data_IF_340257418081
#
_entry.id   IF_340257418081
#
_cell.length_a   1.000
_cell.length_b   1.000
_cell.length_c   1.000
_cell.angle_alpha   90.00
_cell.angle_beta   90.00
_cell.angle_gamma   90.00
#
_symmetry.space_group_name_H-M   'P 1'
#
loop_
_entity.id
_entity.type
_entity.pdbx_description
1 polymer ?
#
# COMPACT_ATOMS: atom_id res chain seq x y z
N UNK A 1 21.99 59.07 -59.54
CA UNK A 1 22.52 58.74 -60.74
C UNK A 1 23.98 57.69 -60.02
N UNK A 2 23.41 56.36 -59.69
CA UNK A 2 24.74 55.19 -59.58
C UNK A 2 25.74 55.41 -60.89
N UNK A 3 26.89 54.96 -61.16
CA UNK A 3 27.38 53.39 -60.83
C UNK A 3 28.51 53.46 -59.71
N UNK A 4 29.08 52.60 -59.02
CA UNK A 4 29.69 51.26 -59.44
C UNK A 4 31.00 51.87 -60.37
N UNK A 5 31.81 50.76 -60.10
CA UNK A 5 32.01 49.33 -59.56
C UNK A 5 33.44 48.81 -59.76
N UNK A 6 34.18 47.71 -59.17
CA UNK A 6 35.67 46.80 -59.79
C UNK A 6 36.65 47.00 -59.13
N UNK A 7 36.63 46.33 -58.47
CA UNK A 7 37.84 44.57 -58.58
C UNK A 7 38.84 44.26 -58.68
N UNK A 8 39.88 44.00 -58.20
CA UNK A 8 39.91 42.62 -57.16
C UNK A 8 41.43 42.99 -56.86
N UNK A 9 41.94 42.04 -56.10
CA UNK A 9 42.57 40.84 -55.37
C UNK A 9 43.10 40.55 -54.37
N UNK A 10 42.89 39.31 -54.02
CA UNK A 10 44.42 38.69 -53.05
C UNK A 10 45.20 39.15 -52.20
N UNK A 11 45.47 38.61 -50.81
CA UNK A 11 45.74 37.23 -50.66
C UNK A 11 45.49 37.09 -49.01
N UNK A 12 45.66 36.37 -48.17
CA UNK A 12 46.06 35.60 -46.63
C UNK A 12 46.85 36.66 -45.52
N UNK A 13 46.95 36.10 -44.84
CA UNK A 13 47.32 35.07 -43.76
C UNK A 13 47.50 35.62 -42.02
N UNK A 14 47.15 34.68 -41.64
CA UNK A 14 47.79 34.12 -40.11
C UNK A 14 46.79 34.25 -39.40
N UNK A 15 46.12 33.06 -38.43
CA UNK A 15 46.07 32.77 -37.68
C UNK A 15 45.03 32.34 -36.36
N UNK A 16 44.50 31.34 -36.50
CA UNK A 16 44.01 30.68 -35.37
C UNK A 16 44.40 31.14 -34.19
N UNK A 17 42.59 31.84 -33.46
CA UNK A 17 42.73 31.43 -31.93
C UNK A 17 41.20 30.97 -31.56
N UNK A 18 41.45 29.44 -30.97
CA UNK A 18 40.11 28.88 -30.57
C UNK A 18 39.40 29.38 -30.06
N UNK A 19 38.15 29.09 -29.92
CA UNK A 19 36.72 29.61 -29.50
C UNK A 19 36.03 28.79 -29.56
N UNK A 20 35.25 27.55 -28.35
CA UNK A 20 34.48 26.49 -28.77
C UNK A 20 33.72 26.93 -29.21
N UNK A 21 32.88 26.00 -30.55
CA UNK A 21 31.31 25.16 -30.95
C UNK A 21 30.30 24.76 -29.93
N UNK A 22 29.42 25.60 -29.59
CA UNK A 22 28.55 25.45 -28.85
C UNK A 22 28.14 23.92 -29.11
N UNK A 23 28.13 22.86 -28.75
CA UNK A 23 27.33 21.71 -28.55
C UNK A 23 25.76 21.62 -28.82
N UNK A 24 25.62 21.05 -29.88
CA UNK A 24 24.07 20.29 -29.83
C UNK A 24 23.32 20.27 -28.13
N UNK A 25 22.26 20.34 -27.82
CA UNK A 25 21.68 19.43 -27.08
C UNK A 25 21.08 18.13 -28.01
N UNK A 26 20.99 17.31 -27.50
CA UNK A 26 20.55 16.40 -28.39
C UNK A 26 19.36 16.37 -27.41
N UNK A 27 18.07 16.38 -28.33
CA UNK A 27 17.07 15.89 -27.81
C UNK A 27 16.99 13.88 -27.26
N UNK A 28 17.64 13.64 -26.13
CA UNK A 28 16.97 12.86 -25.61
C UNK A 28 15.44 12.97 -24.95
N UNK A 29 15.07 12.25 -26.27
CA UNK A 29 13.57 11.24 -25.89
C UNK A 29 13.60 10.66 -24.32
N UNK A 30 12.65 11.66 -23.70
CA UNK A 30 12.35 11.08 -22.49
C UNK A 30 11.66 9.94 -22.89
N UNK A 31 12.72 8.52 -22.55
CA UNK A 31 11.88 7.50 -23.03
C UNK A 31 10.91 7.34 -21.50
N UNK A 32 9.79 7.16 -21.73
CA UNK A 32 8.90 6.61 -20.41
C UNK A 32 9.70 5.76 -19.86
N UNK A 33 10.13 5.81 -18.67
CA UNK A 33 10.55 4.64 -18.01
C UNK A 33 8.96 3.83 -17.42
N UNK A 34 8.39 3.32 -18.39
CA UNK A 34 7.62 1.91 -18.06
C UNK A 34 8.58 1.43 -16.80
N UNK A 35 7.85 1.25 -16.05
CA UNK A 35 8.64 0.70 -14.56
C UNK A 35 8.27 -1.12 -15.03
N UNK A 36 8.99 -1.58 -15.77
CA UNK A 36 9.26 -2.97 -16.07
C UNK A 36 8.64 -3.97 -14.93
N UNK A 37 7.60 -4.54 -15.26
CA UNK A 37 7.00 -5.68 -14.65
C UNK A 37 8.53 -6.55 -14.83
N UNK A 38 8.93 -7.00 -13.51
CA UNK A 38 10.24 -8.24 -13.24
C UNK A 38 9.28 -9.43 -13.45
N UNK A 39 9.27 -10.38 -14.45
CA UNK A 39 8.01 -11.43 -14.58
C UNK A 39 8.80 -12.57 -13.38
N UNK A 40 10.08 -12.12 -12.83
CA UNK A 40 10.33 -13.26 -11.55
C UNK A 40 9.91 -12.31 -10.26
N UNK A 41 9.36 -11.51 -10.22
CA UNK A 41 9.37 -10.63 -9.06
C UNK A 41 7.88 -11.02 -8.16
N UNK A 42 8.20 -11.71 -6.99
CA UNK A 42 7.26 -12.26 -6.09
C UNK A 42 6.42 -10.98 -6.08
N UNK A 43 4.99 -10.89 -5.48
CA UNK A 43 4.38 -10.21 -5.20
C UNK A 43 3.95 -10.16 -3.66
N UNK A 44 4.22 -8.69 -3.54
CA UNK A 44 4.02 -8.31 -1.63
C UNK A 44 2.89 -8.94 -1.50
N UNK A 45 2.49 -9.63 -0.08
CA UNK A 45 1.29 -9.41 0.78
C UNK A 45 1.02 -8.73 1.80
N UNK A 46 0.41 -7.89 2.11
CA UNK A 46 0.34 -7.30 3.25
C UNK A 46 -0.81 -8.19 3.82
N UNK A 47 -1.45 -8.14 5.32
CA UNK A 47 -2.29 -8.51 6.44
C UNK A 47 -2.46 -7.27 6.81
N UNK A 48 -4.08 -6.99 6.53
CA UNK A 48 -4.21 -5.69 7.60
C UNK A 48 -5.49 -6.38 8.66
N UNK A 49 -5.38 -5.83 9.92
CA UNK A 49 -5.82 -6.56 10.98
C UNK A 49 -6.30 -5.17 12.20
N UNK A 50 -6.59 -5.79 13.02
CA UNK A 50 -7.06 -4.82 14.15
C UNK A 50 -8.78 -5.54 14.65
N UNK A 51 -8.88 -4.98 15.70
CA UNK A 51 -9.80 -4.83 16.70
C UNK A 51 -10.85 -4.61 15.64
N UNK A 52 -12.11 -5.20 16.00
CA UNK A 52 -13.46 -4.55 15.98
C UNK A 52 -13.87 -3.08 15.83
N UNK A 53 -14.27 -2.57 14.51
CA UNK A 53 -14.58 -1.12 14.63
C UNK A 53 -13.19 -0.26 14.64
N UNK A 54 -12.30 -0.53 14.25
CA UNK A 54 -10.89 0.32 14.43
C UNK A 54 -10.83 0.96 13.60
N UNK A 55 -11.16 0.81 12.31
CA UNK A 55 -11.41 1.07 10.99
C UNK A 55 -10.63 0.46 9.30
N UNK A 56 -10.05 -0.67 9.83
CA UNK A 56 -10.09 -1.35 8.75
C UNK A 56 -10.44 -1.09 7.36
N UNK A 57 -11.63 -1.08 7.17
CA UNK A 57 -12.70 -0.94 5.89
C UNK A 57 -12.27 0.55 5.31
N UNK A 58 -12.41 1.36 6.72
CA UNK A 58 -12.69 2.63 6.21
C UNK A 58 -10.61 3.15 5.84
N UNK A 59 -9.89 2.37 6.20
CA UNK A 59 -8.47 2.30 6.09
C UNK A 59 -8.08 1.72 3.89
N UNK A 60 -8.92 0.55 3.80
CA UNK A 60 -8.83 -0.30 2.46
C UNK A 60 -9.56 0.64 1.59
N UNK A 61 -10.88 1.36 2.16
CA UNK A 61 -11.63 2.48 1.00
C UNK A 61 -10.89 3.80 0.63
N UNK A 62 -10.15 4.22 1.71
CA UNK A 62 -8.91 5.14 1.24
C UNK A 62 -7.38 4.67 0.24
N UNK A 63 -7.12 3.90 0.46
CA UNK A 63 -6.33 2.65 -0.27
C UNK A 63 -6.37 2.41 -1.69
N UNK A 64 -8.03 1.86 -1.94
CA UNK A 64 -8.92 1.75 -2.88
C UNK A 64 -9.05 3.14 -4.14
N UNK A 65 -9.17 4.30 -3.11
CA UNK A 65 -9.95 5.73 -3.72
C UNK A 65 -8.74 6.37 -4.11
N UNK A 66 -7.84 6.43 -3.75
CA UNK A 66 -6.50 7.53 -3.38
C UNK A 66 -6.15 6.95 -4.85
N UNK A 67 -5.52 7.88 -5.76
CA UNK A 67 -4.30 7.97 -7.04
C UNK A 67 -2.82 7.64 -6.15
N UNK A 68 -2.87 6.42 -6.73
CA UNK A 68 -1.19 5.64 -6.46
C UNK A 68 -0.72 5.21 -7.39
N UNK A 69 0.41 5.16 -7.16
CA UNK A 69 1.44 4.90 -8.86
C UNK A 69 1.13 2.87 -8.89
N UNK A 70 0.53 2.30 -8.09
CA UNK A 70 0.79 0.98 -8.07
C UNK A 70 -1.04 0.45 -8.48
N UNK A 71 -0.77 -1.03 -8.51
CA UNK A 71 -2.17 -1.51 -8.96
C UNK A 71 -3.11 -2.82 -7.77
N UNK A 72 -3.31 -2.34 -6.90
CA UNK A 72 -3.59 -3.06 -6.02
C UNK A 72 -4.50 -4.27 -6.27
N UNK A 73 -4.42 -5.15 -5.79
CA UNK A 73 -5.85 -6.36 -5.71
C UNK A 73 -5.84 -6.44 -3.60
N UNK A 74 -6.93 -6.19 -3.64
CA UNK A 74 -7.59 -6.35 -2.03
C UNK A 74 -8.66 -7.70 -1.64
N UNK A 75 -8.32 -8.64 -0.93
CA UNK A 75 -9.12 -9.83 -0.68
C UNK A 75 -9.79 -9.03 1.01
N UNK A 76 -11.08 -8.93 0.82
CA UNK A 76 -11.38 -8.95 1.97
C UNK A 76 -12.24 -10.36 2.93
N UNK A 77 -12.01 -10.81 3.65
CA UNK A 77 -12.14 -11.84 4.39
C UNK A 77 -13.64 -11.37 5.65
N UNK A 78 -14.66 -11.46 4.64
CA UNK A 78 -15.75 -11.29 5.85
C UNK A 78 -16.46 -13.09 6.09
N UNK A 79 -16.47 -13.31 6.90
CA UNK A 79 -18.28 -13.85 7.04
C UNK A 79 -19.38 -13.28 7.75
N UNK A 80 -20.01 -12.64 6.40
CA UNK A 80 -21.37 -12.30 6.73
C UNK A 80 -21.66 -11.63 5.81
N UNK A 81 -22.76 -10.59 5.88
CA UNK A 81 -23.51 -10.29 4.61
C UNK A 81 -23.00 -8.79 3.97
N UNK A 82 -21.70 -8.90 2.80
CA UNK A 82 -21.66 -7.83 1.79
C UNK A 82 -21.24 -6.59 3.28
N UNK A 83 -20.03 -6.52 2.70
CA UNK A 83 -18.89 -5.80 3.45
C UNK A 83 -19.39 -4.50 2.95
N UNK A 84 -19.30 -3.17 4.27
CA UNK A 84 -19.89 -1.90 3.58
C UNK A 84 -18.98 -1.10 2.81
N UNK A 85 -17.56 -1.97 2.55
CA UNK A 85 -17.01 -1.17 1.43
C UNK A 85 -17.63 -1.99 0.28
N UNK A 86 -17.81 -3.42 -0.01
CA UNK A 86 -18.53 -3.81 -1.40
C UNK A 86 -20.03 -2.85 -1.87
N UNK A 87 -20.87 -2.82 -0.69
CA UNK A 87 -22.09 -1.80 -0.76
C UNK A 87 -21.90 -0.58 -1.40
N UNK A 88 -20.57 0.45 -0.74
CA UNK A 88 -19.61 0.97 -1.43
C UNK A 88 -19.12 1.17 -2.53
N UNK A 89 -18.83 0.49 -3.04
CA UNK A 89 -17.91 0.26 -4.46
C UNK A 89 -19.04 0.02 -4.72
N UNK A 90 -20.24 -1.04 -5.22
CA UNK A 90 -21.27 -0.57 -6.05
C UNK A 90 -21.73 -0.24 -6.54
N UNK A 91 -22.10 0.64 -5.26
CA UNK A 91 -23.16 2.04 -5.40
C UNK A 91 -21.88 3.04 -6.52
N UNK A 92 -20.52 3.06 -6.09
CA UNK A 92 -19.88 3.79 -7.31
C UNK A 92 -20.03 3.65 -8.51
N UNK A 93 -19.98 1.70 -8.95
CA UNK A 93 -20.11 1.60 -10.33
C UNK A 93 -21.04 1.14 -10.80
N UNK A 94 -22.56 1.53 -10.25
CA UNK A 94 -23.98 1.89 -11.03
C UNK A 94 -24.67 0.47 -10.66
N UNK A 95 -24.54 -0.35 -9.46
CA UNK A 95 -25.33 -1.08 -8.95
C UNK A 95 -25.18 -2.27 -9.38
N UNK A 96 -24.23 -2.97 -10.38
CA UNK A 96 -23.62 -4.27 -10.36
C UNK A 96 -22.55 -4.66 -9.74
N UNK A 97 -24.11 -5.47 -8.54
CA UNK A 97 -22.81 -6.56 -7.90
C UNK A 97 -22.71 -7.78 -8.47
N UNK A 98 -21.38 -7.80 -9.13
CA UNK A 98 -20.92 -8.81 -10.32
C UNK A 98 -20.19 -9.99 -8.98
N UNK A 99 -20.90 -11.15 -9.53
CA UNK A 99 -19.93 -12.21 -8.67
C UNK A 99 -18.36 -12.11 -8.82
N UNK A 100 -17.21 -12.16 -8.18
CA UNK A 100 -16.54 -12.63 -7.71
C UNK A 100 -15.14 -11.73 -7.60
N UNK A 101 -15.17 -10.53 -8.83
CA UNK A 101 -13.91 -9.21 -9.16
C UNK A 101 -14.37 -8.05 -9.29
N UNK A 102 -13.99 -7.27 -8.41
CA UNK A 102 -14.52 -5.72 -9.06
C UNK A 102 -13.15 -5.32 -9.33
N UNK A 103 -13.33 -4.11 -10.53
CA UNK A 103 -12.26 -3.88 -10.76
C UNK A 103 -12.24 -1.90 -10.82
N UNK A 104 -11.25 -1.50 -10.31
CA UNK A 104 -11.71 -0.18 -9.58
C UNK A 104 -11.25 0.58 -10.89
N UNK A 105 -11.17 2.07 -11.27
CA UNK A 105 -11.03 3.12 -12.05
C UNK A 105 -9.11 3.57 -11.71
N UNK A 106 -8.54 3.07 -10.63
CA UNK A 106 -7.11 2.91 -10.65
C UNK A 106 -6.47 2.34 -10.44
N UNK A 107 -7.38 0.79 -11.16
CA UNK A 107 -6.69 -0.23 -11.84
C UNK A 107 -6.43 -1.42 -10.16
N UNK A 108 -6.97 -0.94 -9.47
CA UNK A 108 -7.20 -2.20 -8.09
C UNK A 108 -8.26 -2.62 -8.77
N UNK A 109 -8.10 -4.03 -7.88
CA UNK A 109 -8.73 -5.20 -7.83
C UNK A 109 -9.98 -5.66 -6.51
N UNK A 110 -11.05 -5.75 -6.06
CA UNK A 110 -11.37 -6.34 -4.98
C UNK A 110 -12.15 -7.52 -5.10
N UNK A 111 -12.08 -8.46 -4.27
CA UNK A 111 -13.21 -9.43 -3.78
C UNK A 111 -13.51 -9.64 -3.04
N UNK A 112 -14.44 -10.08 -2.37
CA UNK A 112 -15.26 -10.86 -1.06
C UNK A 112 -15.12 -12.22 -1.19
N UNK A 113 -14.30 -13.00 -0.15
CA UNK A 113 -14.72 -14.45 -0.17
C UNK A 113 -15.18 -15.15 1.07
N UNK A 114 -15.79 -15.68 0.78
CA UNK A 114 -16.55 -16.73 1.85
C UNK A 114 -15.71 -18.07 2.35
N UNK A 115 -14.79 -18.38 1.41
CA UNK A 115 -13.73 -19.16 1.94
C UNK A 115 -12.55 -18.68 2.20
N UNK A 116 -11.50 -20.05 2.74
CA UNK A 116 -10.27 -19.60 3.30
C UNK A 116 -9.16 -18.84 2.45
N UNK A 117 -8.65 -17.41 3.12
CA UNK A 117 -7.77 -16.84 2.67
C UNK A 117 -7.18 -16.81 1.56
N UNK A 118 -6.26 -18.34 1.57
CA UNK A 118 -5.68 -19.28 0.79
C UNK A 118 -6.24 -19.79 -0.59
N UNK A 119 -7.65 -19.61 -0.69
CA UNK A 119 -8.43 -19.79 -1.93
C UNK A 119 -8.44 -18.87 -2.80
N UNK A 120 -8.97 -17.34 -1.99
CA UNK A 120 -9.13 -16.34 -2.58
C UNK A 120 -7.44 -15.60 -3.70
N UNK A 121 -6.22 -15.72 -2.67
CA UNK A 121 -5.02 -15.68 -3.48
C UNK A 121 -4.55 -16.62 -4.42
N UNK A 122 -4.69 -18.03 -4.27
CA UNK A 122 -4.75 -18.78 -5.52
C UNK A 122 -5.59 -18.45 -6.82
N UNK A 123 -7.03 -17.98 -6.42
CA UNK A 123 -7.84 -17.51 -7.51
C UNK A 123 -7.19 -16.02 -8.72
N UNK A 124 -6.67 -15.33 -7.25
CA UNK A 124 -5.83 -13.88 -7.40
C UNK A 124 -4.92 -14.04 -8.36
N UNK A 125 -3.85 -15.54 -8.23
CA UNK A 125 -2.73 -15.35 -9.37
C UNK A 125 -3.08 -15.34 -10.45
N UNK A 126 -4.05 -16.62 -10.71
CA UNK A 126 -4.58 -16.70 -11.62
C UNK A 126 -4.66 -15.23 -12.89
N UNK A 127 -4.91 -14.35 -11.98
CA UNK A 127 -5.05 -13.24 -12.73
C UNK A 127 -3.68 -12.16 -12.89
N UNK A 128 -2.41 -12.92 -12.65
CA UNK A 128 -0.87 -12.36 -12.34
C UNK A 128 -0.38 -11.31 -13.64
N UNK A 129 -0.01 -10.10 -13.20
CA UNK A 129 0.31 -8.96 -14.31
C UNK A 129 -0.80 -8.05 -14.42
N UNK A 130 -2.02 -8.37 -13.65
CA UNK A 130 -2.98 -6.95 -13.25
C UNK A 130 -2.70 -6.19 -12.42
N UNK A 131 -1.91 -7.12 -11.12
CA UNK A 131 -1.84 -6.31 -10.10
C UNK A 131 -0.26 -6.24 -9.45
N UNK A 132 0.40 -5.37 -8.90
CA UNK A 132 1.99 -5.60 -8.07
C UNK A 132 1.70 -5.72 -6.69
N UNK A 133 0.52 -5.69 -6.15
CA UNK A 133 0.50 -5.75 -4.42
C UNK A 133 -0.58 -6.68 -3.76
N UNK A 134 -0.84 -7.28 -2.81
CA UNK A 134 -2.10 -7.53 -2.22
C UNK A 134 -2.05 -7.10 -1.02
N UNK A 135 -3.30 -6.77 -0.77
CA UNK A 135 -4.00 -6.45 0.98
C UNK A 135 -4.72 -7.44 1.44
N UNK A 136 -4.69 -8.23 2.15
CA UNK A 136 -5.47 -8.97 2.86
C UNK A 136 -6.43 -8.74 4.15
N UNK A 137 -7.46 -7.88 3.99
CA UNK A 137 -7.99 -8.05 5.95
C UNK A 137 -8.55 -8.98 5.99
N UNK A 138 -8.19 -9.30 7.24
CA UNK A 138 -8.82 -9.83 8.35
C UNK A 138 -10.07 -9.34 9.37
N UNK A 139 -10.76 -10.39 9.53
CA UNK A 139 -11.66 -10.07 10.77
C UNK A 139 -10.87 -9.47 11.60
N UNK A 140 -11.99 -8.92 12.61
CA UNK A 140 -11.69 -7.87 13.60
C UNK A 140 -11.11 -8.54 14.80
N UNK A 141 -11.73 -10.00 14.72
CA UNK A 141 -10.92 -11.17 15.76
C UNK A 141 -10.32 -12.37 15.57
N UNK A 142 -9.52 -11.75 14.11
CA UNK A 142 -8.81 -13.00 13.58
C UNK A 142 -7.80 -12.82 14.34
N UNK A 143 -6.78 -13.64 14.30
CA UNK A 143 -5.27 -14.19 14.54
C UNK A 143 -4.70 -14.30 13.24
N UNK A 144 -3.47 -13.03 13.38
CA UNK A 144 -3.05 -12.28 11.94
C UNK A 144 -1.62 -13.45 11.84
N UNK A 145 -1.45 -14.12 13.11
CA UNK A 145 -0.61 -15.10 12.77
C UNK A 145 -0.58 -16.88 12.55
N UNK A 146 -2.29 -17.24 12.25
CA UNK A 146 -2.50 -18.16 11.47
C UNK A 146 -3.00 -17.88 10.14
N UNK A 147 -3.11 -16.62 9.50
CA UNK A 147 -2.72 -16.04 8.50
C UNK A 147 -1.23 -15.87 7.70
N UNK A 148 -0.71 -15.70 8.65
CA UNK A 148 0.56 -15.11 7.99
C UNK A 148 1.12 -16.54 7.82
N UNK A 149 1.00 -17.44 8.61
CA UNK A 149 1.24 -18.83 8.72
C UNK A 149 1.46 -20.03 7.26
N UNK A 150 0.08 -19.45 6.71
CA UNK A 150 -0.02 -20.31 5.51
C UNK A 150 1.14 -19.17 4.19
N UNK A 151 1.81 -18.50 4.37
CA UNK A 151 2.97 -17.83 3.63
C UNK A 151 4.18 -18.92 3.50
N UNK A 152 4.52 -19.10 4.85
CA UNK A 152 5.23 -20.43 4.88
C UNK A 152 5.05 -22.38 5.23
N UNK A 153 3.64 -22.03 5.19
CA UNK A 153 3.67 -23.73 5.08
C UNK A 153 3.37 -24.42 3.72
N UNK A 154 2.97 -23.19 2.32
CA UNK A 154 2.32 -23.41 1.67
C UNK A 154 4.14 -22.72 0.41
N UNK A 155 4.64 -24.04 -0.12
CA UNK A 155 5.66 -23.73 -1.04
C UNK A 155 4.73 -22.94 -2.62
N UNK A 156 3.54 -23.67 -2.94
CA UNK A 156 3.39 -23.00 -4.05
C UNK A 156 3.23 -22.02 -4.25
N UNK A 157 2.70 -21.44 -2.93
CA UNK A 157 2.61 -19.23 -2.32
C UNK A 157 3.67 -19.33 -2.76
N UNK A 158 5.04 -19.78 -2.32
CA UNK A 158 5.82 -19.23 -1.98
C UNK A 158 7.00 -18.70 -2.91
N UNK A 159 6.57 -19.61 -4.01
CA UNK A 159 7.51 -19.01 -5.27
C UNK A 159 6.99 -17.82 -5.70
N UNK A 160 6.06 -17.38 -5.85
CA UNK A 160 5.15 -16.10 -6.46
C UNK A 160 4.83 -14.88 -5.72
N UNK A 161 4.11 -15.54 -4.72
CA UNK A 161 4.26 -14.00 -3.39
C UNK A 161 4.90 -14.45 -2.05
N UNK A 162 4.59 -13.79 -1.41
CA UNK A 162 5.54 -13.38 0.08
C UNK A 162 4.58 -12.62 0.86
N UNK A 163 4.64 -12.74 2.22
CA UNK A 163 4.36 -11.72 3.32
C UNK A 163 5.00 -10.72 3.60
N UNK A 164 4.73 -9.55 3.24
CA UNK A 164 4.93 -8.14 3.47
C UNK A 164 5.32 -7.88 4.72
N UNK A 165 3.97 -7.99 5.05
CA UNK A 165 3.55 -7.77 6.96
C UNK A 165 2.58 -7.78 7.43
N UNK A 166 2.63 -7.26 8.53
CA UNK A 166 1.32 -6.90 9.38
C UNK A 166 1.02 -5.88 9.90
N UNK A 167 -0.11 -4.91 9.53
CA UNK A 167 -0.12 -3.93 9.49
C UNK A 167 -1.96 -3.62 10.89
N UNK A 168 -1.41 -3.84 11.57
CA UNK A 168 -2.24 -3.62 13.07
C UNK A 168 -3.17 -1.93 13.39
N UNK A 169 -4.52 -2.00 13.09
CA UNK A 169 -5.43 -0.41 13.18
C UNK A 169 -5.98 -0.81 14.69
N UNK A 170 -5.00 0.28 15.12
CA UNK A 170 -6.22 0.63 16.58
C UNK A 170 -6.89 1.74 16.56
N UNK A 171 -7.87 1.60 17.55
CA UNK A 171 -8.96 2.77 17.79
C UNK A 171 -7.84 3.34 19.11
N UNK A 172 -8.05 4.37 18.74
CA UNK A 172 -7.63 5.90 19.82
C UNK A 172 -8.02 5.62 21.32
N UNK A 173 -9.23 5.57 21.24
CA UNK A 173 -10.62 6.08 22.23
C UNK A 173 -10.90 4.58 22.90
N UNK A 174 -10.82 3.80 22.16
CA UNK A 174 -11.14 2.37 22.42
C UNK A 174 -9.78 1.04 22.72
N UNK A 175 -8.56 1.54 22.42
CA UNK A 175 -7.63 0.57 22.09
C UNK A 175 -6.98 0.11 23.79
N UNK A 176 -6.86 1.15 24.65
CA UNK A 176 -6.40 0.76 25.69
C UNK A 176 -7.76 -0.23 26.51
N UNK A 177 -8.81 0.24 26.50
CA UNK A 177 -9.68 -0.51 27.10
C UNK A 177 -9.78 -2.25 26.20
N UNK A 178 -9.43 -2.68 25.33
CA UNK A 178 -9.46 -3.82 24.50
C UNK A 178 -7.94 -4.54 24.80
N UNK A 179 -6.62 -3.50 24.71
CA UNK A 179 -5.70 -4.36 25.51
C UNK A 179 -5.46 -4.82 26.79
N UNK A 180 -6.40 -4.13 27.62
CA UNK A 180 -6.89 -4.42 28.98
C UNK A 180 -7.74 -5.34 29.92
N UNK A 181 -8.01 -6.31 28.65
CA UNK A 181 -9.57 -6.73 29.11
C UNK A 181 -8.56 -8.08 28.88
N UNK A 182 -9.03 -8.89 30.34
CA UNK A 182 -8.48 -10.13 30.15
C UNK A 182 -9.71 -11.05 30.21
N UNK A 183 -9.34 -12.37 29.51
CA UNK A 183 -9.83 -13.39 28.93
C UNK A 183 -10.04 -14.11 30.03
N UNK A 184 -11.12 -14.90 29.92
CA UNK A 184 -11.31 -16.23 30.86
C UNK A 184 -10.30 -17.50 30.60
N UNK A 185 -10.54 -18.28 31.10
CA UNK A 185 -9.38 -19.62 31.09
C UNK A 185 -8.13 -19.41 30.00
N UNK A 186 -7.35 -18.48 30.30
CA UNK A 186 -6.03 -18.30 29.72
C UNK A 186 -6.28 -17.75 28.18
N UNK A 187 -7.29 -17.85 27.60
CA UNK A 187 -7.68 -17.34 26.23
C UNK A 187 -6.83 -15.72 25.81
N UNK A 188 -6.20 -15.93 25.02
CA UNK A 188 -5.33 -14.76 24.64
C UNK A 188 -6.11 -13.68 24.11
N UNK A 189 -5.96 -12.46 24.81
CA UNK A 189 -6.85 -11.47 23.85
C UNK A 189 -6.37 -11.47 22.50
N UNK A 190 -7.56 -10.83 21.84
CA UNK A 190 -7.34 -10.68 19.99
C UNK A 190 -6.37 -9.37 19.75
N UNK A 191 -7.04 -8.23 20.35
CA UNK A 191 -6.12 -6.55 20.87
C UNK A 191 -5.11 -7.06 20.80
N UNK A 192 -4.24 -7.61 22.03
CA UNK A 192 -3.47 -7.80 22.34
C UNK A 192 -2.10 -8.69 21.48
N UNK A 193 -2.77 -9.64 20.45
CA UNK A 193 -2.16 -10.59 19.95
C UNK A 193 -2.19 -9.84 18.64
N UNK A 194 -2.97 -9.27 17.86
CA UNK A 194 -3.06 -8.65 17.02
C UNK A 194 -1.75 -7.15 17.07
N UNK A 195 -1.99 -6.52 18.06
CA UNK A 195 -0.40 -5.35 18.53
C UNK A 195 0.38 -6.20 18.43
N UNK A 196 1.06 -7.32 19.14
CA UNK A 196 1.87 -8.37 19.26
C UNK A 196 2.88 -8.61 18.36
N UNK A 197 1.99 -8.67 16.87
CA UNK A 197 2.21 -9.20 15.20
C UNK A 197 2.50 -8.49 14.69
N UNK A 198 2.28 -7.21 15.13
CA UNK A 198 1.82 -6.20 13.98
C UNK A 198 3.61 -5.59 13.56
N UNK A 199 4.14 -5.37 12.53
CA UNK A 199 5.14 -4.64 12.12
C UNK A 199 4.92 -3.16 11.92
N UNK A 200 4.06 -2.83 11.52
CA UNK A 200 3.17 -1.24 12.09
C UNK A 200 2.15 -1.48 12.49
N UNK A 201 1.94 0.11 13.52
CA UNK A 201 0.51 0.32 13.79
C UNK A 201 -0.05 1.12 13.58
N UNK A 202 -1.40 1.47 13.29
CA UNK A 202 -1.46 3.00 12.76
C UNK A 202 -3.22 3.07 14.48
N UNK A 203 -2.90 4.01 15.15
CA UNK A 203 -3.57 4.70 15.77
C UNK A 203 -4.20 5.17 15.08
N UNK A 204 -5.84 5.17 15.04
CA UNK A 204 -6.84 5.63 14.37
C UNK A 204 -7.39 6.72 15.31
N UNK A 205 -8.32 7.22 14.65
CA UNK A 205 -9.43 8.60 15.13
C UNK A 205 -8.75 9.25 16.33
N UNK A 206 -7.78 9.84 15.98
CA UNK A 206 -6.21 10.57 17.49
C UNK A 206 -7.44 11.50 17.66
N UNK A 207 -8.76 12.48 17.23
CA UNK A 207 -9.36 13.25 17.54
C UNK A 207 -10.31 13.06 18.27
N UNK A 208 -10.51 11.79 18.82
CA UNK A 208 -11.62 11.73 19.64
C UNK A 208 -11.02 11.42 21.28
N UNK A 209 -9.90 11.09 21.58
CA UNK A 209 -9.05 11.13 22.42
C UNK A 209 -8.02 12.74 23.19
N UNK A 210 -7.98 13.22 24.08
CA UNK A 210 -6.75 14.23 24.44
C UNK A 210 -5.27 13.42 24.28
N UNK A 211 -4.53 14.24 24.24
CA UNK A 211 -3.02 13.74 23.81
C UNK A 211 -2.24 13.22 25.17
N UNK A 212 -3.46 13.22 26.43
CA UNK A 212 -2.01 12.41 27.25
C UNK A 212 -2.88 11.43 27.28
N UNK A 213 -4.67 10.89 26.83
CA UNK A 213 -4.71 9.50 27.05
C UNK A 213 -4.06 8.97 25.67
N UNK A 214 -3.99 9.93 24.48
CA UNK A 214 -3.02 8.85 23.40
C UNK A 214 -1.72 9.03 23.79
N UNK A 215 -0.91 9.28 24.63
CA UNK A 215 -0.09 9.54 25.12
C UNK A 215 0.39 7.99 25.95
N UNK A 216 -0.71 7.52 26.64
CA UNK A 216 -0.35 6.65 27.02
C UNK A 216 -1.11 5.93 26.73
N UNK A 217 -1.67 5.27 25.59
CA UNK A 217 -1.77 4.41 24.36
C UNK A 217 -0.75 4.23 23.54
N UNK A 218 0.22 4.87 23.42
CA UNK A 218 1.24 4.92 22.72
C UNK A 218 2.28 4.29 23.49
N UNK A 219 2.31 4.92 24.97
CA UNK A 219 3.48 4.22 25.88
C UNK A 219 2.83 2.35 25.66
N UNK A 220 1.63 2.22 26.16
CA UNK A 220 1.47 0.24 26.34
C UNK A 220 1.77 0.26 25.01
N UNK A 221 1.44 0.69 23.54
CA UNK A 221 1.94 0.04 22.60
C UNK A 221 3.53 -0.01 22.51
N UNK A 222 4.12 0.89 22.30
CA UNK A 222 5.26 1.18 21.92
C UNK A 222 6.56 -0.02 22.57
N UNK A 223 6.28 -0.34 23.81
CA UNK A 223 6.77 -1.41 24.74
C UNK A 223 7.08 -2.66 24.01
N UNK A 224 6.13 -2.95 22.94
CA UNK A 224 6.03 -4.29 22.36
C UNK A 224 6.31 -3.99 20.61
N UNK A 225 6.72 -3.16 20.54
CA UNK A 225 6.62 -2.46 18.65
C UNK A 225 8.06 -1.49 18.19
N UNK A 226 8.06 -1.88 16.70
CA UNK A 226 9.04 -1.40 15.67
C UNK A 226 8.85 -0.03 15.35
N UNK A 227 7.57 0.06 14.60
CA UNK A 227 6.68 1.33 13.97
C UNK A 227 5.20 1.95 14.46
N UNK A 228 5.26 2.71 14.84
CA UNK A 228 3.45 3.10 15.51
C UNK A 228 3.46 4.95 14.63
N UNK A 229 2.50 4.70 13.79
CA UNK A 229 1.78 5.79 13.04
C UNK A 229 0.70 6.32 13.74
N UNK A 230 0.12 7.44 13.53
CA UNK A 230 -1.14 7.96 14.19
C UNK A 230 -1.86 9.08 13.18
N UNK A 231 -3.09 8.67 13.18
CA UNK A 231 -3.99 9.34 12.25
C UNK A 231 -5.64 9.56 12.82
N UNK A 232 -6.34 11.12 12.16
CA UNK A 232 -7.31 11.22 12.52
C UNK A 232 -8.59 10.39 11.66
N UNK A 233 -8.25 10.23 10.25
CA UNK A 233 -8.82 9.38 9.42
C UNK A 233 -8.25 8.39 8.42
N UNK A 234 -7.43 8.28 8.91
CA UNK A 234 -6.51 6.88 8.03
C UNK A 234 -5.63 7.61 6.40
N UNK A 235 -5.93 9.09 6.86
CA UNK A 235 -4.86 9.88 5.95
C UNK A 235 -3.19 9.75 6.31
N UNK A 236 -2.78 9.14 5.58
CA UNK A 236 -1.51 8.37 5.75
C UNK A 236 -0.41 8.11 4.05
N UNK A 237 0.80 8.44 4.62
CA UNK A 237 1.50 8.74 3.01
C UNK A 237 1.82 7.20 2.82
N UNK A 238 1.29 7.01 1.38
CA UNK A 238 0.80 5.53 0.88
C UNK A 238 2.20 4.46 1.10
N UNK A 239 3.54 5.28 1.27
CA UNK A 239 5.22 4.82 1.59
C UNK A 239 4.85 4.11 3.16
N UNK A 240 4.20 4.38 4.00
CA UNK A 240 4.57 3.81 5.32
C UNK A 240 3.15 2.13 5.46
N UNK A 241 2.64 2.17 4.01
CA UNK A 241 1.53 0.48 4.12
C UNK A 241 2.43 -0.67 3.48
N UNK A 242 4.23 -0.08 2.45
CA UNK A 242 4.64 -0.84 1.94
C UNK A 242 5.54 -0.95 2.51
N UNK A 243 5.87 -2.52 3.30
CA UNK A 243 7.16 -2.44 4.94
C UNK A 243 8.19 -2.63 4.10
N UNK A 244 8.04 -3.36 2.97
CA UNK A 244 9.42 -3.86 2.30
C UNK A 244 10.01 -3.31 1.08
N UNK A 245 9.03 -2.66 0.27
CA UNK A 245 9.29 -1.72 -1.22
C UNK A 245 10.01 -0.53 -0.89
N UNK A 246 11.17 -0.52 -0.65
CA UNK A 246 11.66 0.88 -0.86
C UNK A 246 11.06 2.08 -0.70
N UNK A 247 10.94 2.98 0.66
CA UNK A 247 11.07 4.17 0.50
C UNK A 247 12.09 4.37 2.17
N UNK A 248 13.01 4.40 2.07
CA UNK A 248 13.55 5.09 3.11
C UNK A 248 13.38 6.56 2.82
N UNK A 249 12.72 7.05 3.64
CA UNK A 249 12.46 7.98 4.29
C UNK A 249 13.45 8.63 5.71
N UNK A 250 14.25 9.44 5.50
CA UNK A 250 15.13 9.81 6.99
C UNK A 250 14.14 10.86 7.16
N UNK A 251 13.96 10.58 8.79
CA UNK A 251 13.13 11.00 9.34
C UNK A 251 12.89 12.98 9.48
#
# INVERSE_FOLDING_TARGET
>A
MFPALGCVDEEEEQAEEDCPELVPIETKQREEEEEKFDPGARIPVTIITGYLGAGKTTLLNYILTEQHSKRIAVILNEFGEGSALEKSLAVSQGGELYEEWLELRNGCLCCSVKDNGLRAIENLMQKKGKFDYILLETTGLADPGAVASMFWVDAALGVDIYLDGIITVVDSKYGLKHLAEEKPDGLINEASRQVALADIIIINKTDLVSEEDLNKLRTTIRYKIRSVLSTTRLKLCMQNIFIMTNCLVEI
#
